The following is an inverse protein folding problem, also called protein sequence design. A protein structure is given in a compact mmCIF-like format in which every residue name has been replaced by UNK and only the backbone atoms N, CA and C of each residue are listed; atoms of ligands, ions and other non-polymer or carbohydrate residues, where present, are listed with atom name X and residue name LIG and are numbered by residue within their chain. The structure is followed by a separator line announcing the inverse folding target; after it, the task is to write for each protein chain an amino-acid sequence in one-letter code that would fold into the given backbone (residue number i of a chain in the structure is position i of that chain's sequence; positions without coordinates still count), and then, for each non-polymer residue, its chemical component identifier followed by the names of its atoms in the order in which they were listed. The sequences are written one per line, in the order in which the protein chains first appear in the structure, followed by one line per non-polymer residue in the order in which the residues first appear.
data_IF_524806336136
#
_entry.id   IF_524806336136
#
_cell.length_a   1.000
_cell.length_b   1.000
_cell.length_c   1.000
_cell.angle_alpha   90.00
_cell.angle_beta   90.00
_cell.angle_gamma   90.00
#
_symmetry.space_group_name_H-M   'P 1'
#
loop_
_entity.id
_entity.type
_entity.pdbx_description
1 polymer ?
#
# COMPACT_ATOMS: atom_id res chain seq x y z
N UNK A 1 -5.52 -3.76 9.95
CA UNK A 1 -5.46 -5.11 9.02
C UNK A 1 -4.14 -5.30 8.38
N UNK A 2 -2.86 -5.53 8.63
CA UNK A 2 -2.11 -6.36 8.33
C UNK A 2 -1.72 -7.52 8.01
N UNK A 3 -1.51 -8.38 7.08
CA UNK A 3 -1.53 -9.68 6.76
C UNK A 3 0.18 -10.14 6.58
N UNK A 4 0.51 -11.11 7.20
CA UNK A 4 1.05 -12.24 6.51
C UNK A 4 0.53 -13.41 5.70
N UNK A 5 0.53 -13.30 3.60
CA UNK A 5 -0.43 -13.72 3.28
C UNK A 5 0.40 -15.46 2.65
N UNK A 6 -0.02 -16.47 2.93
CA UNK A 6 0.64 -17.74 2.46
C UNK A 6 0.16 -18.79 1.50
N UNK A 7 -1.20 -17.84 1.08
CA UNK A 7 -2.26 -18.55 0.29
C UNK A 7 -3.08 -17.23 -0.19
N UNK A 8 -3.77 -17.72 -1.81
CA UNK A 8 -4.91 -16.79 -2.08
C UNK A 8 -5.78 -17.72 -3.08
N UNK A 9 -7.21 -17.51 -3.08
CA UNK A 9 -7.96 -18.52 -3.70
C UNK A 9 -8.28 -19.67 -3.52
N UNK A 10 -7.53 -19.95 -1.94
CA UNK A 10 -7.63 -21.78 -1.32
C UNK A 10 -6.32 -22.28 -1.63
N UNK A 11 -5.67 -21.93 -2.29
CA UNK A 11 -4.47 -22.44 -2.88
C UNK A 11 -2.57 -21.59 -2.18
N UNK A 12 -1.98 -22.69 -2.16
CA UNK A 12 -0.75 -21.52 -1.82
C UNK A 12 0.09 -20.19 -2.49
N UNK A 13 0.08 -19.35 -2.83
CA UNK A 13 1.14 -18.32 -3.55
C UNK A 13 1.28 -18.73 -4.33
N UNK A 14 1.13 -18.55 -5.70
CA UNK A 14 2.33 -18.14 -6.60
C UNK A 14 3.12 -17.79 -6.70
N UNK A 15 4.55 -18.03 -7.50
CA UNK A 15 5.71 -17.22 -7.30
C UNK A 15 5.88 -15.94 -7.61
N UNK A 16 5.02 -15.48 -8.86
CA UNK A 16 4.90 -14.41 -8.78
C UNK A 16 4.08 -13.44 -7.78
N UNK A 17 3.04 -13.74 -7.36
CA UNK A 17 2.47 -13.42 -6.51
C UNK A 17 3.33 -12.72 -4.92
N UNK A 18 4.28 -13.74 -4.98
CA UNK A 18 5.42 -13.41 -3.95
C UNK A 18 5.24 -14.45 -2.88
N UNK A 19 5.00 -15.59 -2.94
CA UNK A 19 5.35 -16.94 -2.52
C UNK A 19 7.08 -17.10 -2.13
N UNK A 20 7.22 -17.66 -0.70
CA UNK A 20 5.89 -18.68 -0.06
C UNK A 20 5.34 -17.56 0.96
N UNK A 21 5.73 -16.38 1.50
CA UNK A 21 5.45 -15.39 2.33
C UNK A 21 5.47 -14.23 2.17
N UNK A 22 4.00 -13.04 1.73
CA UNK A 22 4.28 -11.63 1.32
C UNK A 22 3.04 -11.03 2.40
N UNK A 23 3.66 -9.72 2.65
CA UNK A 23 2.69 -8.55 3.60
C UNK A 23 1.79 -8.28 2.45
N UNK A 24 0.88 -8.32 3.02
CA UNK A 24 -0.41 -7.35 2.29
C UNK A 24 -1.37 -6.69 3.38
N UNK A 25 -1.32 -4.93 2.96
CA UNK A 25 -1.51 -3.80 3.70
C UNK A 25 -2.89 -3.36 2.66
N UNK A 26 -4.10 -3.69 3.02
CA UNK A 26 -5.10 -2.74 2.00
C UNK A 26 -5.33 -2.11 2.03
N UNK A 27 -4.82 -0.98 2.87
CA UNK A 27 -5.39 0.68 2.90
C UNK A 27 -4.10 1.44 1.95
N UNK A 28 -2.91 0.59 1.57
CA UNK A 28 -1.50 1.47 1.12
C UNK A 28 -1.59 0.85 -0.44
N UNK A 29 -0.86 1.64 -0.96
CA UNK A 29 -0.59 1.23 -2.38
C UNK A 29 0.56 0.07 -2.44
N UNK A 30 0.06 -0.46 -3.34
CA UNK A 30 0.44 -2.09 -3.24
C UNK A 30 2.25 -2.12 -3.32
N UNK A 31 2.74 -1.49 -3.64
CA UNK A 31 4.43 -1.20 -3.32
C UNK A 31 4.81 -1.50 -1.58
N UNK A 32 3.93 -1.04 -0.61
CA UNK A 32 4.26 -1.30 1.01
C UNK A 32 4.03 -2.38 0.99
N UNK A 33 3.20 -3.48 0.10
CA UNK A 33 3.10 -5.22 0.16
C UNK A 33 4.28 -5.59 -0.27
N UNK A 34 5.65 -5.96 0.29
CA UNK A 34 6.46 -6.69 0.23
C UNK A 34 6.28 -8.33 -0.26
N UNK A 35 7.28 -8.88 -1.22
CA UNK A 35 6.91 -10.28 -1.84
C UNK A 35 8.24 -10.87 -1.33
N UNK A 36 7.52 -12.73 -1.23
CA UNK A 36 8.85 -13.52 -0.69
C UNK A 36 10.03 -12.75 0.24
N UNK A 37 9.36 -12.82 1.43
CA UNK A 37 9.92 -12.25 2.69
C UNK A 37 10.43 -13.08 3.27
N UNK A 38 12.11 -12.80 3.47
CA UNK A 38 12.92 -13.73 3.91
C UNK A 38 13.93 -13.16 5.20
N UNK A 39 13.30 -11.88 5.77
CA UNK A 39 13.73 -11.23 7.24
C UNK A 39 12.61 -10.44 7.97
N UNK A 40 12.21 -10.15 8.84
CA UNK A 40 11.55 -9.48 9.29
C UNK A 40 12.35 -8.64 10.51
N UNK A 41 13.15 -7.63 11.18
CA UNK A 41 13.48 -7.17 11.77
C UNK A 41 12.94 -5.78 12.23
N UNK A 42 13.06 -5.80 14.01
CA UNK A 42 12.00 -4.67 14.50
C UNK A 42 13.22 -3.38 15.09
N UNK A 43 13.46 -2.62 14.55
CA UNK A 43 14.06 -1.37 14.67
C UNK A 43 13.83 -0.17 15.38
N UNK A 44 14.53 0.69 16.10
CA UNK A 44 14.00 1.61 16.72
C UNK A 44 13.86 3.01 15.73
N UNK A 45 14.57 2.80 14.99
CA UNK A 45 14.20 4.04 14.06
C UNK A 45 13.55 3.66 12.77
N UNK A 46 13.03 5.10 12.02
CA UNK A 46 12.05 4.60 10.51
C UNK A 46 12.65 3.73 9.18
N UNK A 47 12.68 2.78 8.64
CA UNK A 47 14.20 1.94 8.36
C UNK A 47 13.42 2.53 6.91
N UNK A 48 14.42 2.45 5.87
CA UNK A 48 14.68 3.26 4.77
C UNK A 48 13.45 1.94 4.08
N UNK A 49 12.89 2.67 2.64
CA UNK A 49 11.94 1.66 1.82
C UNK A 49 12.30 1.91 0.30
N UNK A 50 12.12 0.87 -0.22
CA UNK A 50 12.95 0.27 -1.98
C UNK A 50 12.04 1.48 -2.98
N UNK A 51 11.13 2.16 -2.97
CA UNK A 51 10.19 3.30 -3.70
C UNK A 51 10.64 4.40 -3.31
N UNK A 52 10.82 4.74 -2.05
CA UNK A 52 11.30 6.04 -1.80
C UNK A 52 12.66 6.53 -1.50
N UNK A 53 13.64 5.45 -1.65
CA UNK A 53 14.94 5.40 -1.92
C UNK A 53 15.09 5.66 -3.22
N UNK A 54 14.28 4.64 -4.37
CA UNK A 54 14.29 5.03 -5.72
C UNK A 54 13.90 6.13 -6.21
N UNK A 55 13.16 6.61 -6.03
CA UNK A 55 12.05 8.22 -6.24
C UNK A 55 11.80 8.29 -4.70
N UNK A 56 12.51 9.50 -3.85
CA UNK A 56 11.86 10.42 -2.71
C UNK A 56 10.71 10.86 -2.99
N UNK A 57 10.41 11.42 -4.37
CA UNK A 57 9.59 12.81 -4.46
C UNK A 57 7.81 12.11 -5.14
N UNK A 58 8.22 10.79 -5.29
CA UNK A 58 6.71 10.08 -5.60
C UNK A 58 6.37 9.58 -4.94
N UNK A 59 7.33 8.80 -4.30
CA UNK A 59 6.92 7.44 -3.38
C UNK A 59 7.46 8.08 -1.75
N UNK A 60 6.23 8.51 -1.04
CA UNK A 60 6.67 8.66 0.49
C UNK A 60 6.31 7.38 1.43
N UNK A 61 7.31 7.25 2.83
CA UNK A 61 7.11 6.35 3.55
C UNK A 61 5.26 5.78 3.68
N UNK A 62 4.92 6.49 4.54
CA UNK A 62 3.21 5.69 4.64
C UNK A 62 2.44 5.33 3.81
N UNK A 63 2.23 6.30 2.57
CA UNK A 63 1.97 5.46 0.89
C UNK A 63 0.31 4.78 1.55
N UNK A 64 -0.33 6.10 2.21
CA UNK A 64 -1.89 5.62 2.31
C UNK A 64 -2.37 5.83 0.99
N UNK A 65 -3.41 4.95 0.68
CA UNK A 65 -4.67 5.41 -0.77
C UNK A 65 -5.00 6.48 -0.12
N UNK A 66 -5.39 7.66 -0.95
CA UNK A 66 -5.43 9.08 -0.67
C UNK A 66 -6.28 9.50 -2.11
N UNK A 67 -7.13 9.56 -2.62
CA UNK A 67 -7.75 10.35 -3.87
C UNK A 67 -7.78 11.84 -3.87
N UNK A 68 -7.31 12.16 -2.25
CA UNK A 68 -6.98 14.03 -2.58
C UNK A 68 -5.35 13.70 -2.72
N UNK A 69 -4.60 13.10 -3.09
CA UNK A 69 -3.23 13.59 -2.94
C UNK A 69 -2.77 12.99 -4.34
N UNK A 70 -2.53 13.70 -5.50
CA UNK A 70 -1.78 12.99 -6.73
C UNK A 70 -0.45 12.59 -6.63
N UNK A 71 -0.23 11.86 -7.17
CA UNK A 71 1.50 11.51 -7.98
C UNK A 71 1.57 12.74 -8.80
N UNK A 72 2.64 12.88 -8.64
CA UNK A 72 3.70 13.66 -9.12
C UNK A 72 3.05 13.77 -10.60
N UNK A 73 3.05 12.58 -11.50
CA UNK A 73 2.78 12.20 -12.85
C UNK A 73 1.27 11.74 -13.13
N UNK A 74 0.43 11.96 -12.42
CA UNK A 74 -1.20 10.98 -12.82
C UNK A 74 -1.96 11.64 -11.02
N UNK A 75 -3.36 11.53 -11.50
CA UNK A 75 -4.36 11.79 -10.65
C UNK A 75 -4.88 10.27 -9.96
N UNK A 76 -4.89 10.24 -8.64
CA UNK A 76 -5.07 9.24 -7.67
C UNK A 76 -6.63 9.45 -8.01
N UNK A 77 -7.17 10.59 -8.45
CA UNK A 77 -8.91 10.51 -7.95
C UNK A 77 -9.81 9.18 -8.61
N UNK A 78 -9.02 8.69 -9.34
CA UNK A 78 -9.78 7.31 -9.97
C UNK A 78 -9.23 6.15 -10.14
N UNK A 79 -9.05 5.11 -10.32
CA UNK A 79 -8.91 3.67 -10.38
C UNK A 79 -9.21 2.89 -12.03
N UNK A 80 -8.39 2.06 -12.09
CA UNK A 80 -8.95 0.66 -13.01
C UNK A 80 -9.15 -0.29 -11.96
N UNK A 81 -9.92 -0.90 -11.49
CA UNK A 81 -10.33 -2.29 -11.12
C UNK A 81 -9.55 -3.31 -12.50
N UNK A 82 -9.32 -4.16 -12.05
CA UNK A 82 -9.05 -5.14 -13.38
C UNK A 82 -10.10 -5.82 -13.33
N UNK A 83 -10.78 -6.27 -14.61
CA UNK A 83 -12.27 -6.98 -14.84
C UNK A 83 -13.29 -6.13 -15.23
N UNK A 84 -13.21 -4.60 -15.09
CA UNK A 84 -14.26 -3.35 -15.07
C UNK A 84 -13.95 -2.51 -16.88
N UNK A 85 -14.65 -2.07 -17.50
CA UNK A 85 -14.54 -1.82 -18.24
C UNK A 85 -14.59 -0.36 -17.86
N UNK A 86 -14.80 0.42 -17.16
CA UNK A 86 -14.44 1.68 -16.76
C UNK A 86 -14.03 2.44 -15.57
N UNK A 87 -13.49 3.44 -15.73
CA UNK A 87 -13.03 3.77 -14.48
C UNK A 87 -13.99 4.00 -13.33
N UNK A 88 -13.37 4.09 -11.91
CA UNK A 88 -14.00 3.93 -10.84
C UNK A 88 -13.38 4.94 -9.61
N UNK A 89 -13.95 6.28 -9.05
CA UNK A 89 -13.42 6.86 -8.00
C UNK A 89 -12.60 5.98 -6.54
N UNK A 90 -11.52 6.42 -6.81
CA UNK A 90 -11.04 6.20 -5.33
C UNK A 90 -11.19 6.27 -4.18
N UNK A 91 -11.33 5.60 -3.45
CA UNK A 91 -11.76 5.13 -2.40
C UNK A 91 -10.53 5.84 -1.30
N UNK A 92 -10.62 6.70 -0.14
CA UNK A 92 -9.64 6.69 0.86
C UNK A 92 -9.12 5.79 1.75
N UNK A 93 -8.40 5.82 1.99
CA UNK A 93 -7.95 4.32 2.35
C UNK A 93 -8.05 3.08 2.15
N UNK A 94 -8.48 3.23 0.57
CA UNK A 94 -8.84 1.98 -0.01
C UNK A 94 -10.01 1.82 0.39
N UNK A 95 -11.20 2.32 1.04
CA UNK A 95 -12.35 2.06 1.82
C UNK A 95 -12.34 1.22 3.16
N UNK A 96 -11.06 1.75 3.80
CA UNK A 96 -10.95 1.09 5.19
C UNK A 96 -10.80 2.00 6.25
N UNK A 97 -11.03 3.26 5.92
CA UNK A 97 -11.19 4.61 6.42
C UNK A 97 -11.80 4.44 7.93
N UNK A 98 -13.11 4.10 8.17
CA UNK A 98 -13.37 3.61 9.30
C UNK A 98 -12.58 2.28 10.49
N UNK A 99 -11.75 1.93 9.93
CA UNK A 99 -10.98 0.94 10.37
C UNK A 99 -9.28 1.54 10.61
N UNK A 100 -9.23 2.21 9.87
CA UNK A 100 -7.46 2.73 9.78
C UNK A 100 -7.16 4.43 10.24
N UNK A 101 -8.11 5.08 9.96
CA UNK A 101 -8.02 6.73 10.27
C UNK A 101 -7.14 7.28 11.50
N UNK A 102 -8.01 6.48 12.69
CA UNK A 102 -7.27 6.58 13.86
C UNK A 102 -6.08 6.58 14.22
N UNK A 103 -5.47 5.54 13.43
CA UNK A 103 -4.06 5.42 13.67
C UNK A 103 -2.99 6.85 13.05
N UNK A 104 -4.06 7.48 12.20
CA UNK A 104 -3.18 8.69 11.77
C UNK A 104 -3.86 10.16 11.53
N UNK A 105 -4.69 10.10 12.95
CA UNK A 105 -4.97 11.27 13.66
C UNK A 105 -3.86 12.30 14.05
N UNK A 106 -3.82 13.51 13.66
CA UNK A 106 -3.22 14.94 13.80
C UNK A 106 -1.90 14.77 12.33
N UNK A 107 -1.98 13.58 12.01
CA UNK A 107 -1.05 13.87 10.83
C UNK A 107 -1.71 14.51 9.60
N UNK A 108 -0.49 15.04 8.76
CA UNK A 108 -0.78 15.89 7.97
C UNK A 108 -0.21 14.79 6.60
N UNK A 109 -1.97 14.10 6.20
CA UNK A 109 -1.16 12.76 5.28
C UNK A 109 -0.97 13.31 3.72
N UNK A 110 -1.36 15.04 3.36
CA UNK A 110 -0.55 15.41 2.37
C UNK A 110 0.73 15.85 2.19
N UNK A 111 1.62 15.82 3.79
CA UNK A 111 2.72 15.64 3.99
C UNK A 111 3.56 14.34 3.57
N UNK A 112 2.45 13.50 4.44
CA UNK A 112 2.65 12.19 4.67
C UNK A 112 2.31 11.26 4.01
N UNK A 113 2.53 11.18 2.73
CA UNK A 113 1.86 10.17 1.86
C UNK A 113 3.13 9.08 1.55
#
# INVERSE_FOLDING_TARGET
LALLTVGMYGQTLPRQDGAPVRLVVPWKYGFKSIKSIVAIRLVDRQPPTTWNLANPREYGFYSNVNPEVDHPRWSQKSERRLGEFFRRPTQMFNGYADQVAGLYAGMNLRVDY
#
